data_IF_115468350934
#
_entry.id   IF_115468350934
#
_cell.length_a   1.000
_cell.length_b   1.000
_cell.length_c   1.000
_cell.angle_alpha   90.00
_cell.angle_beta   90.00
_cell.angle_gamma   90.00
#
_symmetry.space_group_name_H-M   'P 1'
#
loop_
_entity.id
_entity.type
_entity.pdbx_description
1 polymer ?
#
# COMPACT_ATOMS: atom_id res chain seq x y z
N UNK A 1 29.28 9.59 11.32
CA UNK A 1 27.71 9.17 10.72
C UNK A 1 27.98 10.28 9.61
N UNK A 2 27.97 9.92 7.94
CA UNK A 2 27.46 10.98 6.97
C UNK A 2 26.33 11.31 6.87
N UNK A 3 25.77 13.05 6.99
CA UNK A 3 24.16 13.38 6.55
C UNK A 3 23.87 12.49 5.71
N UNK A 4 22.57 11.96 6.07
CA UNK A 4 22.28 11.54 5.48
C UNK A 4 21.19 12.63 4.34
N UNK A 5 21.28 12.26 2.96
CA UNK A 5 20.58 13.52 2.04
C UNK A 5 19.09 12.64 1.81
N UNK A 6 18.63 13.05 1.96
CA UNK A 6 16.79 12.49 1.96
C UNK A 6 16.41 13.64 0.67
N UNK A 7 15.83 13.18 -0.14
CA UNK A 7 15.29 13.49 -1.52
C UNK A 7 13.87 13.51 -0.99
N UNK A 8 12.94 14.36 -0.08
CA UNK A 8 11.65 14.57 0.67
C UNK A 8 10.72 14.68 -0.77
N UNK A 9 10.89 15.02 -1.82
CA UNK A 9 10.03 14.99 -2.95
C UNK A 9 9.78 13.30 -3.58
N UNK A 10 10.79 13.14 -3.56
CA UNK A 10 10.48 11.35 -4.09
C UNK A 10 10.10 10.88 -2.85
N UNK A 11 9.90 10.78 -1.75
CA UNK A 11 9.41 10.01 -0.64
C UNK A 11 8.25 10.07 -1.19
N UNK A 12 7.64 11.42 -1.07
CA UNK A 12 6.53 11.93 -1.25
C UNK A 12 5.45 11.33 -2.31
N UNK A 13 6.30 11.20 -3.49
CA UNK A 13 5.94 10.67 -5.44
C UNK A 13 5.96 9.55 -4.83
N UNK A 14 6.62 8.78 -4.19
CA UNK A 14 6.73 7.44 -4.24
C UNK A 14 6.01 6.35 -2.86
N UNK A 15 5.19 7.54 -2.22
CA UNK A 15 4.02 7.54 -1.17
C UNK A 15 2.64 7.37 -2.03
N UNK A 16 2.73 8.36 -3.19
CA UNK A 16 1.24 8.44 -4.22
C UNK A 16 1.65 7.03 -5.35
N UNK A 17 2.54 7.06 -5.53
CA UNK A 17 2.91 5.94 -6.79
C UNK A 17 2.56 4.56 -5.83
N UNK A 18 2.73 4.50 -4.95
CA UNK A 18 2.21 2.97 -3.78
C UNK A 18 1.03 3.16 -3.61
N UNK A 19 0.30 4.16 -3.48
CA UNK A 19 -1.02 4.19 -3.16
C UNK A 19 -2.12 3.77 -4.60
N UNK A 20 -1.35 4.39 -5.93
CA UNK A 20 -2.02 4.34 -6.93
C UNK A 20 -2.01 2.70 -7.13
N UNK A 21 -0.85 2.30 -7.13
CA UNK A 21 -0.86 1.02 -7.01
C UNK A 21 -1.54 0.08 -6.28
N UNK A 22 -1.29 0.12 -5.31
CA UNK A 22 -2.81 -0.38 -4.16
C UNK A 22 -3.68 -0.50 -4.61
N UNK A 23 -4.00 0.84 -4.99
CA UNK A 23 -5.90 1.12 -5.87
C UNK A 23 -6.14 0.13 -7.04
N UNK A 24 -4.81 -0.02 -7.96
CA UNK A 24 -5.02 -1.09 -9.22
C UNK A 24 -4.80 -2.22 -8.38
N UNK A 25 -4.35 -2.53 -7.76
CA UNK A 25 -3.96 -4.08 -7.22
C UNK A 25 -5.54 -4.30 -6.29
N UNK A 26 -6.02 -3.43 -5.99
CA UNK A 26 -7.80 -3.83 -5.23
C UNK A 26 -8.58 -3.62 -6.17
N UNK A 27 -8.72 -3.08 -7.14
CA UNK A 27 -9.58 -2.94 -8.44
C UNK A 27 -9.42 -4.35 -9.34
N UNK A 28 -8.30 -4.77 -9.57
CA UNK A 28 -8.11 -5.91 -10.27
C UNK A 28 -8.51 -7.16 -9.68
N UNK A 29 -8.56 -7.22 -7.68
CA UNK A 29 -8.86 -8.14 -7.14
C UNK A 29 -10.37 -8.42 -7.12
N UNK A 30 -10.85 -7.00 -6.33
CA UNK A 30 -12.36 -7.27 -6.84
C UNK A 30 -13.13 -7.69 -7.89
N UNK A 31 -12.42 -7.49 -9.29
CA UNK A 31 -12.72 -7.75 -10.87
C UNK A 31 -12.79 -8.90 -10.84
N UNK A 32 -11.57 -10.18 -10.11
CA UNK A 32 -10.91 -11.44 -10.07
C UNK A 32 -12.37 -12.32 -8.72
N UNK A 33 -12.68 -11.34 -7.89
CA UNK A 33 -13.27 -12.15 -6.82
C UNK A 33 -14.89 -12.30 -7.61
N UNK A 34 -15.36 -11.51 -8.59
CA UNK A 34 -16.78 -11.04 -9.36
C UNK A 34 -16.32 -12.49 -10.59
N UNK A 35 -15.48 -12.39 -10.74
CA UNK A 35 -15.34 -13.62 -12.03
C UNK A 35 -15.27 -15.31 -11.45
N UNK A 36 -14.78 -15.48 -10.22
CA UNK A 36 -14.58 -16.24 -9.61
C UNK A 36 -15.96 -16.85 -9.15
N UNK A 37 -16.87 -15.68 -8.54
CA UNK A 37 -17.58 -16.29 -7.89
C UNK A 37 -18.91 -16.67 -8.77
N UNK A 38 -18.86 -16.11 -9.82
CA UNK A 38 -19.74 -16.62 -11.18
C UNK A 38 -19.58 -18.44 -11.34
N UNK A 39 -18.52 -18.85 -10.72
CA UNK A 39 -18.09 -20.80 -11.06
C UNK A 39 -18.66 -21.82 -9.69
N UNK A 40 -19.03 -20.46 -8.69
CA UNK A 40 -19.79 -21.40 -7.49
C UNK A 40 -20.84 -22.41 -7.75
N UNK A 41 -21.17 -22.49 -9.15
CA UNK A 41 -22.33 -23.68 -9.30
C UNK A 41 -22.08 -24.38 -10.42
N UNK A 42 -20.41 -23.83 -11.03
CA UNK A 42 -20.38 -24.50 -12.25
C UNK A 42 -20.01 -25.90 -12.21
N UNK A 43 -19.69 -26.35 -11.46
CA UNK A 43 -19.33 -27.95 -10.75
C UNK A 43 -20.15 -28.82 -11.22
N UNK A 44 -21.25 -28.90 -11.12
CA UNK A 44 -22.42 -29.70 -10.39
C UNK A 44 -22.69 -30.25 -9.02
N UNK A 45 -23.49 -31.25 -8.93
CA UNK A 45 -23.80 -31.31 -7.79
C UNK A 45 -23.53 -33.06 -7.32
N UNK A 46 -22.70 -33.74 -7.95
CA UNK A 46 -22.13 -35.44 -7.86
C UNK A 46 -20.88 -34.94 -7.24
N UNK A 47 -20.63 -36.18 -7.01
CA UNK A 47 -19.14 -36.31 -5.92
C UNK A 47 -17.97 -35.36 -6.35
N UNK A 48 -17.74 -35.78 -7.80
CA UNK A 48 -16.70 -35.09 -8.91
C UNK A 48 -16.57 -33.79 -8.37
N UNK A 49 -18.06 -33.15 -9.20
CA UNK A 49 -18.49 -31.66 -8.96
C UNK A 49 -18.57 -30.89 -7.54
N UNK A 50 -18.27 -31.57 -6.27
CA UNK A 50 -18.74 -31.14 -4.93
C UNK A 50 -17.39 -30.92 -4.13
N UNK A 51 -16.11 -31.84 -5.13
CA UNK A 51 -14.63 -31.98 -4.47
C UNK A 51 -14.67 -31.23 -5.84
N UNK A 52 -14.41 -30.61 -6.60
CA UNK A 52 -13.98 -29.60 -7.79
C UNK A 52 -14.45 -28.04 -7.27
N UNK A 53 -15.94 -28.09 -6.41
CA UNK A 53 -16.43 -27.18 -5.51
C UNK A 53 -15.60 -26.85 -4.12
N UNK A 54 -14.70 -27.71 -3.39
CA UNK A 54 -14.08 -27.48 -2.10
C UNK A 54 -12.60 -26.86 -3.22
N UNK A 55 -12.22 -27.33 -4.06
CA UNK A 55 -10.67 -27.29 -4.42
C UNK A 55 -10.50 -25.64 -4.68
N UNK A 56 -11.83 -25.36 -5.77
CA UNK A 56 -11.84 -23.85 -6.06
C UNK A 56 -12.37 -22.88 -5.22
N UNK A 57 -12.74 -23.52 -4.04
CA UNK A 57 -12.82 -22.20 -2.51
C UNK A 57 -11.53 -22.15 -1.76
N UNK A 58 -10.82 -23.41 -1.78
CA UNK A 58 -9.59 -23.31 -1.02
C UNK A 58 -8.82 -22.98 -2.06
N UNK A 59 -8.74 -22.62 -3.22
CA UNK A 59 -7.93 -21.31 -4.10
C UNK A 59 -7.72 -20.58 -3.83
N UNK A 60 -8.76 -19.56 -4.11
CA UNK A 60 -9.99 -18.51 -3.86
C UNK A 60 -9.69 -17.67 -2.42
N UNK A 61 -9.97 -18.52 -1.30
CA UNK A 61 -9.53 -18.50 -0.09
C UNK A 61 -7.89 -17.90 0.00
N UNK A 62 -7.29 -18.53 -0.33
CA UNK A 62 -5.59 -18.52 -0.61
C UNK A 62 -5.20 -17.32 -0.97
N UNK A 63 -5.73 -17.49 -1.92
CA UNK A 63 -5.21 -15.80 -3.06
C UNK A 63 -5.88 -14.61 -1.92
N UNK A 64 -7.34 -15.03 -1.80
CA UNK A 64 -7.38 -13.40 -1.35
C UNK A 64 -7.07 -13.15 0.30
N UNK A 65 -6.25 -13.98 0.42
CA UNK A 65 -5.57 -13.79 2.08
C UNK A 65 -4.45 -13.19 1.69
N UNK A 66 -3.65 -13.71 0.63
CA UNK A 66 -2.32 -13.59 0.36
C UNK A 66 -2.65 -11.86 -0.90
N UNK A 67 -3.42 -11.46 -1.28
CA UNK A 67 -3.36 -10.12 -2.26
C UNK A 67 -4.41 -9.12 -0.85
N UNK A 68 -4.83 -9.47 0.12
CA UNK A 68 -5.25 -8.73 1.10
C UNK A 68 -4.07 -8.21 2.19
N UNK A 69 -3.41 -9.44 2.68
CA UNK A 69 -1.94 -9.24 3.10
C UNK A 69 -1.00 -8.03 2.18
N UNK A 70 -1.05 -8.27 0.99
CA UNK A 70 -0.26 -7.07 0.11
C UNK A 70 -0.27 -6.53 0.04
N UNK A 71 -1.70 -5.77 0.14
CA UNK A 71 -2.86 -4.38 -0.27
C UNK A 71 -2.42 -4.02 1.22
N UNK A 72 -2.69 -4.43 2.25
CA UNK A 72 -2.48 -4.01 3.58
C UNK A 72 -1.04 -2.80 3.81
N UNK A 73 -0.14 -4.05 3.40
CA UNK A 73 1.24 -3.51 3.89
C UNK A 73 1.82 -2.51 2.26
N UNK A 74 1.02 -2.70 1.45
CA UNK A 74 1.14 -1.40 0.12
C UNK A 74 1.09 0.14 1.06
N UNK A 75 -0.57 -0.13 1.66
CA UNK A 75 -0.82 1.15 2.44
C UNK A 75 0.00 1.38 3.88
N UNK A 76 0.68 0.94 4.28
CA UNK A 76 1.72 0.70 5.26
C UNK A 76 3.15 1.28 4.69
N UNK A 77 3.29 0.86 4.02
CA UNK A 77 4.98 1.58 3.44
C UNK A 77 4.26 3.12 2.27
N UNK A 78 3.43 2.56 1.77
CA UNK A 78 2.84 4.31 1.44
C UNK A 78 2.74 5.18 2.86
N UNK A 79 1.93 5.29 4.04
CA UNK A 79 1.86 5.53 5.24
C UNK A 79 3.15 6.25 5.49
N UNK A 80 4.33 5.06 6.10
CA UNK A 80 5.33 5.37 5.74
C UNK A 80 6.37 6.35 5.44
N UNK A 81 6.44 6.65 3.98
CA UNK A 81 6.81 6.95 3.09
C UNK A 81 6.59 8.40 3.40
N UNK A 82 5.07 9.40 3.41
CA UNK A 82 4.44 10.17 3.81
C UNK A 82 5.05 10.97 5.27
N UNK A 83 5.01 9.86 5.88
CA UNK A 83 5.08 10.45 7.60
C UNK A 83 6.91 10.81 7.50
N UNK A 84 7.79 9.91 7.25
CA UNK A 84 9.02 10.30 6.64
C UNK A 84 9.39 11.57 6.02
N UNK A 85 8.13 11.64 5.17
CA UNK A 85 8.69 13.02 4.43
C UNK A 85 8.19 14.25 4.91
N UNK A 86 7.40 13.96 6.33
CA UNK A 86 6.60 15.17 6.56
C UNK A 86 7.85 15.38 7.74
N UNK A 87 8.02 14.09 8.30
CA UNK A 87 9.13 14.29 9.70
C UNK A 87 10.34 14.89 9.36
N UNK A 88 10.98 14.99 8.05
CA UNK A 88 11.93 15.43 7.15
C UNK A 88 11.83 17.48 7.10
N UNK A 89 10.96 17.31 6.83
CA UNK A 89 10.29 18.93 6.23
C UNK A 89 10.17 19.67 7.80
N UNK A 90 9.40 18.67 8.46
CA UNK A 90 9.47 20.10 10.29
C UNK A 90 10.64 20.21 10.16
N UNK A 91 11.69 19.14 10.58
CA UNK A 91 13.12 19.34 11.55
C UNK A 91 13.41 20.70 10.29
N UNK A 92 13.66 20.60 8.89
CA UNK A 92 14.05 21.28 8.05
C UNK A 92 12.98 23.27 8.39
N UNK A 93 12.30 22.90 8.80
CA UNK A 93 11.60 24.39 8.74
C UNK A 93 11.72 24.85 10.55
N UNK A 94 12.03 23.85 10.97
CA UNK A 94 11.80 24.18 12.25
C UNK A 94 13.59 24.50 12.81
N UNK A 95 14.69 24.22 11.71
CA UNK A 95 16.34 24.58 11.42
C UNK A 95 16.43 26.01 10.97
N UNK A 96 15.32 26.37 9.52
CA UNK A 96 14.91 27.41 9.21
C UNK A 96 14.67 28.56 9.86
N UNK A 97 13.43 28.04 10.71
CA UNK A 97 13.24 29.05 11.69
C UNK A 97 13.99 29.64 12.98
N UNK A 98 14.93 28.70 13.30
CA UNK A 98 15.72 28.72 14.40
C UNK A 98 16.64 30.12 13.88
N UNK A 99 17.37 29.46 12.48
CA UNK A 99 18.34 30.45 11.80
C UNK A 99 17.87 31.83 11.55
N UNK A 100 16.83 31.75 11.46
CA UNK A 100 16.23 33.08 11.33
C UNK A 100 15.78 33.83 11.90
N UNK A 101 15.62 32.96 13.29
CA UNK A 101 15.24 34.19 14.85
C UNK A 101 16.87 34.75 14.96
N UNK A 102 17.78 33.61 14.87
CA UNK A 102 19.50 34.07 15.53
C UNK A 102 19.62 35.36 14.78
N UNK A 103 19.47 35.38 13.31
CA UNK A 103 19.51 36.45 12.18
C UNK A 103 19.42 37.73 12.02
N UNK A 104 17.28 37.50 13.09
CA UNK A 104 16.95 38.43 13.58
C UNK A 104 17.11 39.53 14.57
N UNK A 105 18.11 38.72 15.39
CA UNK A 105 18.41 39.16 16.46
C UNK A 105 20.14 39.65 16.73
N UNK A 106 20.06 39.67 15.60
CA UNK A 106 21.59 40.03 15.50
C UNK A 106 21.98 41.25 14.24
N UNK A 107 20.94 41.95 13.94
CA UNK A 107 20.73 42.68 12.89
C UNK A 107 20.53 42.72 11.54
#
# INVERSE_FOLDING_TARGET
MEPLDVDVDALTRGAEQLAEAKESVRQTFESFQAAVGGYEHAFGGDEIGMLLGVAHQACVEALAECLSTNITELESYAEGLRGMAESYRAVEDGVTGALRSILDKLG
#
